data_IF_265784878908
#
_entry.id   IF_265784878908
#
_cell.length_a   1.000
_cell.length_b   1.000
_cell.length_c   1.000
_cell.angle_alpha   90.00
_cell.angle_beta   90.00
_cell.angle_gamma   90.00
#
_symmetry.space_group_name_H-M   'P 1'
#
loop_
_entity.id
_entity.type
_entity.pdbx_description
1 polymer ?
#
# COMPACT_ATOMS: atom_id res chain seq x y z
N UNK A 1 -40.21 -15.41 15.45
CA UNK A 1 -38.78 -14.80 16.55
C UNK A 1 -37.83 -15.07 15.74
N UNK A 2 -37.11 -14.35 15.67
CA UNK A 2 -35.70 -14.45 14.78
C UNK A 2 -34.68 -13.93 15.88
N UNK A 3 -33.70 -14.63 16.18
CA UNK A 3 -32.54 -14.20 16.71
C UNK A 3 -31.36 -13.87 15.58
N UNK A 4 -31.02 -12.90 15.64
CA UNK A 4 -29.61 -12.25 15.41
C UNK A 4 -28.55 -12.82 16.31
N UNK A 5 -27.64 -13.17 15.14
CA UNK A 5 -26.45 -13.79 15.15
C UNK A 5 -25.70 -12.46 16.20
N UNK A 6 -24.72 -12.49 17.13
CA UNK A 6 -23.69 -11.99 17.75
C UNK A 6 -22.86 -11.37 16.87
N UNK A 7 -22.29 -9.96 17.07
CA UNK A 7 -21.39 -9.46 16.94
C UNK A 7 -19.90 -9.56 17.35
N UNK A 8 -18.68 -10.14 16.50
CA UNK A 8 -17.50 -10.41 17.50
C UNK A 8 -16.58 -9.08 17.53
N UNK A 9 -15.94 -9.40 18.34
CA UNK A 9 -15.15 -8.17 18.95
C UNK A 9 -14.16 -8.16 18.31
N UNK A 10 -13.89 -6.54 17.98
CA UNK A 10 -12.14 -6.29 17.12
C UNK A 10 -11.11 -6.74 18.18
N UNK A 11 -10.51 -7.38 17.94
CA UNK A 11 -9.11 -7.92 18.98
C UNK A 11 -8.10 -6.61 18.62
N UNK A 12 -8.17 -5.48 19.57
CA UNK A 12 -6.67 -4.66 19.04
C UNK A 12 -5.80 -5.13 20.66
N UNK A 13 -4.69 -5.33 20.66
CA UNK A 13 -3.70 -6.02 21.29
C UNK A 13 -2.10 -5.36 21.05
N UNK A 14 -1.54 -4.19 21.71
CA UNK A 14 -0.21 -4.10 21.86
C UNK A 14 1.08 -5.07 22.20
N UNK A 15 1.85 -5.89 21.52
CA UNK A 15 2.64 -7.04 21.45
C UNK A 15 3.60 -6.28 22.46
N UNK A 16 4.26 -5.87 23.60
CA UNK A 16 5.98 -5.86 24.22
C UNK A 16 6.50 -6.61 25.17
N UNK A 17 7.46 -6.93 24.35
CA UNK A 17 8.67 -8.08 25.08
C UNK A 17 9.69 -8.30 23.97
N UNK A 18 11.06 -8.61 24.68
CA UNK A 18 10.94 -8.52 25.83
C UNK A 18 12.58 -8.96 25.58
N UNK A 19 13.91 -8.75 25.97
CA UNK A 19 15.17 -9.23 25.24
C UNK A 19 15.60 -10.33 25.95
N UNK A 20 16.31 -11.10 25.19
CA UNK A 20 17.16 -12.65 25.80
C UNK A 20 17.92 -12.59 24.83
N UNK A 21 19.66 -12.69 25.77
CA UNK A 21 20.79 -13.31 24.43
C UNK A 21 20.81 -14.48 24.63
N UNK A 22 21.65 -14.84 23.50
CA UNK A 22 22.50 -16.22 23.72
C UNK A 22 23.83 -15.31 22.61
N UNK A 23 24.71 -15.83 23.47
CA UNK A 23 26.12 -16.17 22.11
C UNK A 23 26.36 -17.42 21.83
N UNK A 24 26.83 -17.47 20.42
CA UNK A 24 27.23 -19.03 20.75
C UNK A 24 28.71 -18.46 19.29
N UNK A 25 29.99 -19.05 19.93
CA UNK A 25 31.58 -18.92 19.43
C UNK A 25 31.95 -18.65 17.99
N UNK A 26 32.67 -18.13 17.70
CA UNK A 26 33.16 -18.08 16.17
C UNK A 26 34.55 -19.22 16.05
N UNK A 27 34.92 -19.76 14.64
CA UNK A 27 36.00 -20.60 14.67
C UNK A 27 36.45 -19.73 13.17
N UNK A 28 37.53 -19.70 13.04
CA UNK A 28 38.20 -19.12 11.76
C UNK A 28 38.24 -20.14 11.35
N UNK A 29 37.94 -19.88 9.35
CA UNK A 29 38.47 -20.61 8.61
C UNK A 29 39.56 -19.50 7.33
N UNK A 30 40.15 -20.40 6.69
CA UNK A 30 41.17 -19.67 6.12
C UNK A 30 41.25 -19.19 4.66
N UNK A 31 41.75 -17.85 4.73
CA UNK A 31 41.34 -17.21 3.31
C UNK A 31 41.59 -18.52 1.86
N UNK A 32 41.12 -18.52 0.79
CA UNK A 32 41.03 -19.00 -0.77
C UNK A 32 41.27 -17.56 -1.50
N UNK A 33 41.69 -17.75 -2.56
CA UNK A 33 42.05 -16.98 -3.77
C UNK A 33 41.09 -15.97 -4.19
N UNK A 34 41.55 -14.53 -3.99
CA UNK A 34 40.66 -13.76 -4.67
C UNK A 34 40.20 -13.49 -6.35
N UNK A 35 38.93 -13.69 -6.42
CA UNK A 35 38.55 -13.21 -8.28
C UNK A 35 38.63 -11.82 -7.99
N UNK A 36 38.43 -11.09 -9.43
CA UNK A 36 38.42 -9.61 -9.19
C UNK A 36 37.09 -8.79 -8.43
N UNK A 37 37.21 -7.83 -7.53
CA UNK A 37 36.23 -7.42 -7.13
C UNK A 37 35.53 -6.03 -7.85
N UNK A 38 34.57 -6.56 -9.18
CA UNK A 38 33.68 -6.00 -9.74
C UNK A 38 33.56 -4.75 -8.87
N UNK A 39 33.56 -3.44 -9.42
CA UNK A 39 33.30 -2.24 -8.48
C UNK A 39 31.82 -2.11 -7.31
N UNK A 40 32.05 -1.92 -6.88
CA UNK A 40 30.32 -2.16 -6.04
C UNK A 40 29.61 -0.81 -6.57
N UNK A 41 28.13 -1.82 -6.78
CA UNK A 41 27.17 -1.15 -7.14
C UNK A 41 26.79 -0.08 -6.07
N UNK A 42 26.81 1.01 -6.69
CA UNK A 42 26.70 2.27 -5.71
C UNK A 42 25.38 2.08 -5.09
N UNK A 43 25.79 2.22 -3.60
CA UNK A 43 25.01 1.71 -2.69
C UNK A 43 23.56 2.53 -2.49
N UNK A 44 22.34 2.28 -2.15
CA UNK A 44 21.20 2.70 -2.09
C UNK A 44 21.40 4.01 -0.59
N UNK A 45 21.41 4.96 -1.09
CA UNK A 45 21.17 5.98 -0.08
C UNK A 45 20.27 6.20 0.97
N UNK A 46 20.18 6.14 2.15
CA UNK A 46 18.81 6.32 2.82
C UNK A 46 19.30 7.24 3.88
N UNK A 47 18.09 8.22 3.90
CA UNK A 47 18.33 9.27 4.75
C UNK A 47 16.96 9.63 5.72
N UNK A 48 17.37 9.48 7.09
CA UNK A 48 15.70 9.35 8.12
C UNK A 48 15.61 11.30 7.44
N UNK A 49 14.04 11.38 7.57
CA UNK A 49 13.50 13.10 7.44
C UNK A 49 12.90 12.78 8.81
N UNK A 50 12.83 14.30 8.90
CA UNK A 50 12.43 14.87 10.13
C UNK A 50 10.86 15.73 9.71
N UNK A 51 9.64 14.39 9.35
CA UNK A 51 8.53 15.00 8.89
C UNK A 51 7.54 15.77 9.61
N UNK A 52 7.75 16.62 11.06
CA UNK A 52 6.73 17.72 11.83
C UNK A 52 5.99 17.23 12.41
N UNK A 53 5.92 15.42 13.01
CA UNK A 53 4.92 14.73 13.71
C UNK A 53 5.67 13.72 14.47
N UNK A 54 4.94 13.44 15.18
CA UNK A 54 5.00 11.95 15.85
C UNK A 54 3.75 11.24 16.02
N UNK A 55 3.26 11.61 15.11
CA UNK A 55 1.84 10.17 14.66
C UNK A 55 2.35 9.32 13.96
N UNK A 56 1.53 7.87 13.88
CA UNK A 56 1.76 6.89 13.10
C UNK A 56 1.88 8.04 11.77
N UNK A 57 2.44 7.41 10.74
CA UNK A 57 2.62 7.60 9.36
C UNK A 57 2.12 6.45 8.56
N UNK A 58 1.13 6.51 8.00
CA UNK A 58 0.54 5.18 7.68
C UNK A 58 0.53 4.91 5.51
N UNK A 59 0.40 5.93 4.88
CA UNK A 59 0.06 5.91 3.41
C UNK A 59 1.55 7.31 3.27
N UNK A 60 2.23 6.92 1.83
CA UNK A 60 2.94 7.61 1.00
C UNK A 60 2.68 7.97 -0.14
N UNK A 61 2.94 9.05 -0.99
CA UNK A 61 2.71 9.47 -2.11
C UNK A 61 3.41 10.62 -2.75
N UNK A 62 4.64 9.64 -3.46
CA UNK A 62 5.70 10.52 -3.57
C UNK A 62 5.20 11.63 -5.66
N UNK A 63 5.31 12.54 -5.92
CA UNK A 63 4.58 13.33 -7.10
C UNK A 63 6.11 13.41 -7.66
N UNK A 64 6.76 13.45 -7.31
CA UNK A 64 8.32 13.94 -7.78
C UNK A 64 9.21 13.91 -6.99
N UNK A 65 10.66 13.99 -7.54
CA UNK A 65 11.88 13.74 -6.70
C UNK A 65 12.26 15.43 -5.36
N UNK A 66 11.43 15.88 -5.68
CA UNK A 66 11.10 17.34 -4.93
C UNK A 66 9.27 17.36 -4.29
N UNK A 67 8.61 16.38 -4.56
CA UNK A 67 7.22 17.03 -4.14
C UNK A 67 6.92 15.24 -3.33
N UNK A 68 6.53 14.89 -2.11
CA UNK A 68 5.97 13.93 -1.46
C UNK A 68 4.87 14.40 -0.31
N UNK A 69 3.78 13.43 -0.05
CA UNK A 69 2.86 13.37 0.71
C UNK A 69 2.95 12.26 1.45
N UNK A 70 2.52 12.15 2.52
CA UNK A 70 2.20 11.00 3.34
C UNK A 70 0.85 11.68 4.60
N UNK A 71 0.03 10.43 5.32
CA UNK A 71 -0.67 10.34 5.62
C UNK A 71 -1.09 9.37 6.85
N UNK A 72 -1.42 9.55 8.42
CA UNK A 72 -1.64 8.78 8.95
C UNK A 72 -2.70 8.70 9.98
N UNK A 73 -2.22 8.49 11.40
CA UNK A 73 -3.08 8.64 12.35
C UNK A 73 -3.76 9.73 13.27
N UNK A 74 -4.25 10.02 13.76
CA UNK A 74 -5.41 11.26 14.42
C UNK A 74 -5.49 12.32 13.82
N UNK A 75 -5.79 11.77 12.35
CA UNK A 75 -6.27 12.52 10.86
C UNK A 75 -4.96 13.63 10.38
N UNK A 76 -3.34 13.13 10.86
CA UNK A 76 -2.69 13.35 10.28
C UNK A 76 -2.14 13.72 9.01
N UNK A 77 -1.84 14.68 8.65
CA UNK A 77 -1.04 14.81 6.82
C UNK A 77 0.35 15.63 7.21
N UNK A 78 1.07 14.67 6.09
CA UNK A 78 2.34 15.61 5.74
C UNK A 78 3.10 15.79 4.80
N UNK A 79 3.35 17.00 4.13
CA UNK A 79 3.98 17.40 3.07
C UNK A 79 5.51 17.94 2.50
N UNK A 80 6.38 17.25 1.70
CA UNK A 80 7.51 18.31 1.83
C UNK A 80 7.36 18.33 -0.31
N UNK A 81 7.96 19.61 -0.82
CA UNK A 81 8.31 20.42 -1.52
C UNK A 81 9.40 20.61 -2.24
N UNK A 82 10.37 20.09 -1.50
CA UNK A 82 11.76 20.58 -1.50
C UNK A 82 12.87 19.46 -1.38
N UNK A 83 12.13 17.99 -1.65
CA UNK A 83 13.21 16.70 -1.67
C UNK A 83 12.89 16.07 -0.31
N UNK A 84 12.31 17.03 1.10
CA UNK A 84 12.36 16.28 1.91
C UNK A 84 13.23 16.58 3.27
N UNK A 85 13.87 17.96 2.54
CA UNK A 85 15.01 18.53 3.47
C UNK A 85 14.26 19.13 4.59
N UNK A 86 12.64 19.66 4.42
CA UNK A 86 11.71 20.14 5.02
C UNK A 86 10.60 19.47 4.80
N UNK A 87 9.71 19.81 5.92
CA UNK A 87 8.40 18.92 6.03
C UNK A 87 7.29 19.62 6.32
N UNK A 88 5.90 19.77 6.15
CA UNK A 88 5.03 20.49 7.11
C UNK A 88 4.10 19.45 7.61
N UNK A 89 3.60 19.17 8.69
CA UNK A 89 2.81 18.86 9.28
C UNK A 89 1.64 19.25 9.36
N UNK A 90 0.15 18.48 9.19
CA UNK A 90 -0.66 19.30 9.64
C UNK A 90 -1.81 18.68 10.37
N UNK A 91 -3.09 18.61 10.62
CA UNK A 91 -3.90 17.68 10.73
C UNK A 91 -5.10 18.29 10.01
N UNK A 92 -6.40 17.15 9.41
CA UNK A 92 -7.66 17.79 8.97
C UNK A 92 -8.45 18.01 10.14
N UNK A 93 -9.10 19.22 10.41
CA UNK A 93 -9.82 20.12 11.20
C UNK A 93 -10.96 18.47 11.85
N UNK A 94 -11.08 18.09 12.79
CA UNK A 94 -12.26 17.48 13.26
C UNK A 94 -12.15 15.84 12.69
N UNK A 95 -11.30 15.67 12.66
CA UNK A 95 -10.60 14.41 12.05
C UNK A 95 -9.77 13.72 13.27
N UNK A 96 -9.41 13.90 14.07
CA UNK A 96 -8.52 13.81 15.72
C UNK A 96 -8.86 12.12 15.58
N UNK A 97 -10.07 11.60 15.62
CA UNK A 97 -10.31 10.40 15.86
C UNK A 97 -10.35 8.99 14.18
N UNK A 98 -9.99 9.88 13.22
CA UNK A 98 -9.08 9.32 11.91
C UNK A 98 -7.85 8.64 11.80
N UNK A 99 -7.82 7.80 10.78
CA UNK A 99 -6.72 6.94 10.35
C UNK A 99 -6.56 7.12 9.40
N UNK A 100 -5.94 8.39 8.31
CA UNK A 100 -5.75 8.27 6.85
C UNK A 100 -4.79 7.35 6.47
N UNK A 101 -5.44 6.29 5.72
CA UNK A 101 -4.25 5.17 5.45
C UNK A 101 -4.50 4.82 4.27
N UNK A 102 -4.45 5.99 3.01
CA UNK A 102 -4.58 6.36 1.39
C UNK A 102 -4.57 7.77 1.78
N UNK A 103 -3.19 8.18 0.64
CA UNK A 103 -3.50 9.46 -0.04
C UNK A 103 -2.48 9.83 -1.07
N UNK A 104 -3.64 10.15 -2.06
CA UNK A 104 -2.50 10.66 -3.35
C UNK A 104 -2.73 11.96 -3.43
N UNK A 105 -1.68 12.74 -4.10
CA UNK A 105 -1.52 13.63 -4.88
C UNK A 105 -1.26 13.62 -6.17
N UNK A 106 -2.07 15.36 -6.61
CA UNK A 106 -1.40 15.71 -8.08
C UNK A 106 -0.06 16.21 -7.78
N UNK A 107 -0.15 17.26 -6.84
CA UNK A 107 1.24 18.26 -7.41
C UNK A 107 1.17 18.77 -5.51
N UNK A 108 1.49 19.70 -5.99
CA UNK A 108 2.81 20.27 -4.01
C UNK A 108 1.02 20.60 -3.51
N UNK A 109 0.03 21.28 -3.84
CA UNK A 109 -1.69 21.76 -3.62
C UNK A 109 -2.08 21.07 -3.63
N UNK A 110 -2.26 20.23 -4.41
CA UNK A 110 -3.63 19.28 -4.82
C UNK A 110 -3.58 18.14 -4.20
N UNK A 111 -4.36 17.21 -3.26
CA UNK A 111 -4.29 15.97 -2.71
C UNK A 111 -5.80 15.62 -1.87
N UNK A 112 -5.38 14.13 -2.29
CA UNK A 112 -6.42 13.84 -1.54
C UNK A 112 -6.21 12.71 0.11
N UNK A 113 -7.06 12.28 0.73
CA UNK A 113 -6.95 11.37 1.67
C UNK A 113 -7.84 10.71 1.74
N UNK A 114 -7.90 9.50 2.27
CA UNK A 114 -8.98 8.11 2.62
C UNK A 114 -8.58 8.00 3.88
N UNK A 115 -9.80 8.63 4.62
CA UNK A 115 -10.12 7.31 5.92
C UNK A 115 -10.67 6.38 6.08
N UNK A 116 -10.09 5.02 7.12
CA UNK A 116 -11.07 4.13 6.88
C UNK A 116 -11.65 3.94 8.59
N UNK A 117 -12.86 2.54 8.46
CA UNK A 117 -13.46 2.32 9.51
C UNK A 117 -15.04 2.21 9.15
N UNK A 118 -15.46 1.94 10.06
CA UNK A 118 -16.95 1.31 9.63
C UNK A 118 -18.04 2.30 9.48
N UNK A 119 -19.08 2.13 8.61
CA UNK A 119 -19.87 3.53 8.11
C UNK A 119 -19.12 5.04 7.89
N UNK A 120 -19.62 5.72 8.49
CA UNK A 120 -18.90 7.34 8.41
C UNK A 120 -17.69 7.69 8.80
N UNK A 121 -17.09 6.65 9.59
CA UNK A 121 -15.24 6.81 9.74
C UNK A 121 -15.25 6.83 8.27
N UNK A 122 -15.26 5.61 7.47
CA UNK A 122 -14.94 6.23 6.06
C UNK A 122 -14.81 7.08 5.24
N UNK A 123 -14.31 8.04 4.96
CA UNK A 123 -14.23 9.33 4.64
C UNK A 123 -12.84 9.50 3.19
N UNK A 124 -13.53 10.33 2.33
CA UNK A 124 -12.62 11.03 1.52
C UNK A 124 -12.84 12.78 1.61
N UNK A 125 -11.20 12.87 1.92
CA UNK A 125 -11.04 14.70 1.91
C UNK A 125 -9.74 14.60 0.35
N UNK A 126 -9.77 16.37 0.18
CA UNK A 126 -9.25 16.70 -0.66
C UNK A 126 -8.89 18.26 -0.09
N UNK A 127 -7.51 18.82 -0.40
CA UNK A 127 -6.94 19.61 -0.48
C UNK A 127 -6.44 20.20 -1.63
N UNK A 128 -6.90 21.33 -1.70
CA UNK A 128 -6.49 22.78 -3.31
C UNK A 128 -5.30 23.71 -2.93
N UNK A 129 -5.19 23.60 -1.54
CA UNK A 129 -4.39 24.99 -1.13
C UNK A 129 -2.89 24.20 -0.09
N UNK A 130 -2.44 23.05 -0.76
CA UNK A 130 -1.39 22.60 -0.04
C UNK A 130 -1.47 22.39 1.47
N UNK A 131 -2.93 21.85 2.18
CA UNK A 131 -3.21 21.08 3.46
C UNK A 131 -3.44 21.90 4.51
N UNK A 132 -3.72 23.66 3.88
CA UNK A 132 -4.20 24.49 5.11
C UNK A 132 -5.38 24.09 5.23
N UNK A 133 -6.32 24.22 4.35
CA UNK A 133 -7.89 23.09 4.42
C UNK A 133 -7.91 22.13 3.86
N UNK A 134 -9.01 21.38 3.84
CA UNK A 134 -9.11 19.98 3.83
C UNK A 134 -11.08 19.65 3.99
N UNK A 135 -11.65 19.52 2.23
CA UNK A 135 -13.00 19.70 2.48
C UNK A 135 -12.89 17.97 2.09
N UNK A 136 -14.34 17.58 2.72
CA UNK A 136 -15.08 16.45 3.50
C UNK A 136 -15.89 16.46 2.07
N UNK A 137 -15.59 15.31 1.13
CA UNK A 137 -15.74 14.84 -0.17
C UNK A 137 -16.78 13.74 -0.50
N UNK A 138 -16.37 12.73 0.17
CA UNK A 138 -17.33 11.70 0.79
C UNK A 138 -17.21 11.10 2.18
N UNK A 139 -18.24 10.91 2.55
CA UNK A 139 -18.65 10.40 3.84
C UNK A 139 -19.95 8.97 3.57
N UNK A 140 -19.01 7.61 4.07
CA UNK A 140 -19.85 6.56 3.78
C UNK A 140 -21.37 6.38 4.69
N UNK A 141 -22.23 6.32 3.94
CA UNK A 141 -23.75 6.79 4.47
C UNK A 141 -23.85 5.24 4.77
N UNK A 142 -23.72 3.89 4.06
CA UNK A 142 -23.37 2.74 4.58
C UNK A 142 -22.84 1.77 5.81
N UNK A 143 -23.39 1.85 7.39
CA UNK A 143 -23.00 1.85 8.20
C UNK A 143 -22.79 0.44 8.61
N UNK A 144 -22.61 -0.61 7.75
CA UNK A 144 -21.76 -2.03 6.83
C UNK A 144 -20.34 -1.24 6.76
N UNK A 145 -20.38 -0.56 5.50
CA UNK A 145 -19.42 -0.18 4.59
C UNK A 145 -17.79 0.00 5.33
N UNK A 146 -16.98 -0.48 4.53
CA UNK A 146 -15.68 -0.19 5.30
C UNK A 146 -14.68 0.46 4.20
N UNK A 147 -14.23 1.01 3.59
CA UNK A 147 -13.24 1.49 2.61
C UNK A 147 -11.90 1.23 2.64
N UNK A 148 -10.69 0.54 2.12
CA UNK A 148 -9.76 0.40 2.27
C UNK A 148 -8.22 1.37 1.42
N UNK A 149 -8.53 1.76 0.33
CA UNK A 149 -7.53 2.56 -0.88
C UNK A 149 -8.44 2.72 -1.50
N UNK A 150 -7.69 3.91 -2.56
CA UNK A 150 -8.04 4.25 -3.55
C UNK A 150 -6.64 4.23 -4.76
N UNK A 151 -7.08 4.44 -5.98
CA UNK A 151 -6.41 4.67 -7.08
C UNK A 151 -7.15 5.91 -7.59
N UNK A 152 -5.84 7.01 -8.43
CA UNK A 152 -6.56 8.06 -9.31
C UNK A 152 -5.86 7.56 -10.63
N UNK A 153 -6.48 7.68 -12.11
CA UNK A 153 -6.25 7.32 -13.80
C UNK A 153 -5.14 8.76 -13.47
N UNK A 154 -5.76 10.05 -13.15
CA UNK A 154 -5.68 11.17 -13.51
C UNK A 154 -6.53 12.11 -12.42
N UNK A 155 -6.00 13.70 -12.77
CA UNK A 155 -6.97 14.60 -11.47
C UNK A 155 -8.45 14.68 -11.57
N UNK A 156 -8.94 14.06 -12.26
CA UNK A 156 -10.41 13.92 -13.11
C UNK A 156 -10.76 12.20 -12.43
N UNK A 157 -10.25 11.29 -12.54
CA UNK A 157 -10.97 10.11 -12.68
C UNK A 157 -10.47 9.43 -11.49
N UNK A 158 -10.71 8.49 -10.66
CA UNK A 158 -10.38 7.80 -9.06
C UNK A 158 -11.41 6.58 -9.40
N UNK A 159 -11.23 5.78 -8.44
CA UNK A 159 -11.92 4.27 -7.79
C UNK A 159 -11.52 3.93 -6.26
N UNK A 160 -12.08 3.66 -5.74
CA UNK A 160 -11.79 3.14 -4.30
C UNK A 160 -12.94 2.03 -3.88
N UNK A 161 -11.69 0.74 -3.20
CA UNK A 161 -12.51 -0.24 -3.22
C UNK A 161 -12.69 0.01 -1.17
N UNK A 162 -13.23 -1.45 -1.26
CA UNK A 162 -13.88 -1.75 0.25
C UNK A 162 -14.49 -2.88 0.35
N UNK A 163 -14.61 -3.07 1.58
CA UNK A 163 -15.43 -4.76 2.53
C UNK A 163 -16.81 -4.70 1.41
N UNK A 164 -16.63 -6.65 1.33
CA UNK A 164 -18.05 -6.78 0.53
C UNK A 164 -19.03 -6.35 1.56
N UNK A 165 -20.34 -5.91 0.63
CA UNK A 165 -21.68 -5.88 0.92
C UNK A 165 -22.36 -6.42 0.57
N UNK A 166 -23.14 -7.01 1.27
CA UNK A 166 -24.50 -7.93 0.53
C UNK A 166 -24.10 -8.57 -0.52
N UNK A 167 -22.86 -9.10 -0.43
CA UNK A 167 -22.50 -9.94 -1.85
C UNK A 167 -21.84 -9.62 -2.83
N UNK A 168 -21.29 -7.96 -2.75
CA UNK A 168 -20.67 -7.65 -3.95
C UNK A 168 -19.59 -6.29 -3.42
N UNK A 169 -18.38 -6.31 -3.53
CA UNK A 169 -17.33 -5.09 -3.17
C UNK A 169 -18.15 -3.86 -3.35
N UNK A 170 -17.54 -3.26 -2.11
CA UNK A 170 -17.90 -1.89 -2.18
C UNK A 170 -16.80 -0.94 -3.06
N UNK A 171 -16.93 -0.51 -4.39
CA UNK A 171 -16.11 -0.20 -5.45
C UNK A 171 -17.07 1.74 -5.65
N UNK A 172 -16.16 2.65 -5.44
CA UNK A 172 -16.66 3.91 -5.17
C UNK A 172 -15.76 4.27 -6.90
N UNK A 173 -16.43 5.43 -7.86
CA UNK A 173 -15.87 5.83 -8.79
C UNK A 173 -16.57 7.74 -8.66
N UNK A 174 -15.34 8.53 -9.34
CA UNK A 174 -15.47 9.76 -9.35
C UNK A 174 -15.12 9.93 -10.56
N UNK A 175 -15.67 10.82 -11.49
CA UNK A 175 -15.05 11.03 -12.83
C UNK A 175 -15.05 13.18 -13.15
N UNK A 176 -15.19 13.65 -11.65
CA UNK A 176 -15.36 14.94 -11.49
C UNK A 176 -13.70 15.23 -10.27
N UNK A 177 -12.31 14.63 -10.05
CA UNK A 177 -11.68 15.22 -9.18
C UNK A 177 -11.96 14.69 -8.04
N UNK A 178 -13.24 13.94 -7.24
CA UNK A 178 -14.08 13.52 -6.37
C UNK A 178 -14.71 14.36 -6.16
N UNK A 179 -15.55 15.32 -6.40
CA UNK A 179 -16.35 16.15 -6.00
C UNK A 179 -17.50 15.46 -5.94
N UNK A 180 -17.64 14.29 -6.27
CA UNK A 180 -18.57 13.52 -6.54
C UNK A 180 -18.03 11.99 -6.54
N UNK A 181 -18.55 11.02 -5.74
CA UNK A 181 -18.48 9.20 -5.99
C UNK A 181 -19.79 8.78 -5.59
N UNK A 182 -19.61 8.08 -6.31
CA UNK A 182 -20.74 7.04 -6.75
C UNK A 182 -20.16 5.81 -6.63
N UNK A 183 -21.21 5.15 -5.80
CA UNK A 183 -20.91 3.27 -5.77
C UNK A 183 -21.39 2.75 -7.21
N UNK A 184 -20.56 2.10 -7.74
CA UNK A 184 -20.84 1.26 -8.55
C UNK A 184 -21.78 -0.16 -8.42
N UNK A 185 -22.79 -0.11 -8.79
CA UNK A 185 -24.04 -0.65 -8.60
C UNK A 185 -23.82 -2.44 -8.41
N UNK A 186 -24.02 -2.92 -7.34
CA UNK A 186 -23.74 -4.58 -7.35
C UNK A 186 -23.49 -5.55 -8.83
N UNK A 187 -24.68 -5.43 -9.46
CA UNK A 187 -25.38 -5.82 -10.34
C UNK A 187 -23.89 -5.68 -11.68
N UNK A 188 -23.22 -4.29 -11.44
CA UNK A 188 -22.54 -4.45 -12.26
C UNK A 188 -20.58 -4.82 -12.36
N UNK A 189 -20.75 -5.89 -11.07
CA UNK A 189 -19.70 -6.14 -10.30
C UNK A 189 -19.79 -7.55 -9.80
N UNK A 190 -18.74 -8.46 -10.50
CA UNK A 190 -18.71 -9.86 -9.73
C UNK A 190 -18.97 -10.28 -8.47
N UNK A 191 -19.56 -11.43 -8.37
CA UNK A 191 -20.31 -11.54 -6.59
C UNK A 191 -18.82 -12.15 -5.98
N UNK A 192 -19.03 -11.09 -4.47
CA UNK A 192 -17.99 -10.95 -3.63
C UNK A 192 -18.26 -12.54 -3.12
N UNK A 193 -17.41 -12.94 -2.26
CA UNK A 193 -17.32 -14.00 -1.32
C UNK A 193 -17.58 -13.20 0.06
N UNK A 194 -18.34 -14.27 1.10
CA UNK A 194 -18.36 -13.66 2.46
C UNK A 194 -17.75 -13.32 3.16
N UNK A 195 -17.04 -11.95 4.26
CA UNK A 195 -16.21 -11.61 4.15
C UNK A 195 -15.01 -11.27 3.69
N UNK A 196 -15.26 -11.35 2.10
CA UNK A 196 -14.07 -10.07 1.82
C UNK A 196 -13.72 -8.88 1.14
N UNK A 197 -12.67 -8.78 1.76
CA UNK A 197 -12.15 -6.98 1.79
C UNK A 197 -10.48 -6.86 1.35
N UNK A 198 -10.26 -5.75 0.47
CA UNK A 198 -8.91 -5.71 1.03
C UNK A 198 -8.15 -5.60 2.26
N UNK A 199 -6.65 -5.44 2.43
CA UNK A 199 -5.62 -4.64 3.08
C UNK A 199 -5.62 -3.42 3.30
N UNK A 200 -6.39 -2.55 4.38
CA UNK A 200 -6.42 -0.81 4.52
C UNK A 200 -4.59 -0.93 5.10
N UNK A 201 -3.82 -1.39 4.32
CA UNK A 201 -2.71 -1.58 4.96
C UNK A 201 -1.83 -0.39 5.25
N UNK A 202 -1.70 0.10 3.45
CA UNK A 202 -0.74 1.33 2.74
C UNK A 202 -1.33 2.32 1.75
N UNK A 203 -2.46 2.15 1.24
CA UNK A 203 -3.36 2.84 0.16
C UNK A 203 -2.67 1.45 -1.09
N UNK A 204 -1.43 0.78 -0.94
CA UNK A 204 -1.30 0.08 -2.36
C UNK A 204 -2.03 -1.05 -2.42
N UNK A 205 -3.55 -1.34 -1.85
CA UNK A 205 -4.01 -2.21 -2.35
C UNK A 205 -5.21 -1.94 -3.70
N UNK A 206 -4.66 -0.86 -4.63
CA UNK A 206 -5.31 -0.26 -5.87
C UNK A 206 -4.40 -0.13 -6.53
N UNK A 207 -4.24 -0.14 -7.89
CA UNK A 207 -3.17 0.48 -8.90
C UNK A 207 -4.34 1.02 -10.48
N UNK A 208 -3.82 1.89 -10.92
CA UNK A 208 -4.37 2.54 -12.31
C UNK A 208 -3.28 2.38 -13.03
N UNK A 209 -3.70 2.59 -14.63
CA UNK A 209 -3.24 2.35 -15.50
C UNK A 209 -3.50 2.76 -16.67
N UNK A 210 -3.03 3.37 -17.87
CA UNK A 210 -3.31 3.40 -19.20
C UNK A 210 -4.85 2.65 -19.70
N UNK A 211 -5.61 3.75 -20.95
CA UNK A 211 -6.73 3.23 -21.28
C UNK A 211 -7.80 2.71 -20.37
N UNK A 212 -7.54 3.22 -18.84
CA UNK A 212 -8.78 3.44 -18.00
C UNK A 212 -8.40 1.75 -17.54
N UNK A 213 -7.65 0.95 -17.44
CA UNK A 213 -6.88 0.13 -16.69
C UNK A 213 -6.93 0.52 -15.39
N UNK A 214 -7.33 -0.52 -14.62
CA UNK A 214 -7.71 -0.36 -13.12
C UNK A 214 -7.76 -1.95 -12.28
N UNK A 215 -6.97 -2.25 -10.92
CA UNK A 215 -6.33 -3.59 -10.68
C UNK A 215 -6.60 -2.94 -9.01
N UNK A 216 -7.71 -4.00 -8.56
CA UNK A 216 -8.00 -3.59 -7.12
C UNK A 216 -7.51 -5.25 -6.83
N UNK A 217 -6.92 -5.47 -5.12
CA UNK A 217 -6.64 -6.96 -4.42
C UNK A 217 -7.43 -6.79 -3.28
N UNK A 218 -8.06 -7.98 -3.10
CA UNK A 218 -9.15 -8.38 -1.96
C UNK A 218 -8.35 -10.14 -1.72
N UNK A 219 -9.27 -10.23 -0.83
CA UNK A 219 -8.98 -11.83 -0.57
C UNK A 219 -10.12 -11.94 0.75
N UNK A 220 -10.51 -13.16 0.96
CA UNK A 220 -11.26 -13.99 2.12
C UNK A 220 -9.84 -14.82 2.83
N UNK A 221 -9.81 -15.30 3.58
CA UNK A 221 -8.88 -16.13 4.58
C UNK A 221 -8.35 -17.44 3.85
N UNK A 222 -9.58 -17.96 2.39
CA UNK A 222 -9.08 -19.03 1.89
C UNK A 222 -8.64 -18.67 0.15
N UNK A 223 -8.98 -17.46 0.07
CA UNK A 223 -8.37 -17.13 -1.63
C UNK A 223 -8.46 -15.74 -1.77
N UNK A 224 -7.37 -15.22 -2.25
CA UNK A 224 -6.88 -13.96 -3.01
C UNK A 224 -7.51 -13.93 -4.22
N UNK A 225 -7.90 -12.54 -4.67
CA UNK A 225 -8.86 -12.33 -5.97
C UNK A 225 -8.62 -10.97 -6.50
N UNK A 226 -8.22 -10.46 -7.66
CA UNK A 226 -8.12 -9.73 -8.32
C UNK A 226 -8.72 -9.09 -9.25
N UNK A 227 -9.85 -7.46 -8.78
CA UNK A 227 -10.64 -7.23 -9.79
C UNK A 227 -9.93 -6.21 -10.69
N UNK A 228 -10.67 -6.34 -11.87
CA UNK A 228 -9.78 -5.49 -13.13
C UNK A 228 -11.00 -4.52 -13.62
N UNK A 229 -10.56 -3.62 -14.45
CA UNK A 229 -11.09 -3.33 -15.23
C UNK A 229 -10.41 -2.50 -16.66
N UNK A 230 -11.03 -2.08 -17.63
CA UNK A 230 -10.32 -1.77 -18.86
C UNK A 230 -11.24 -0.28 -19.72
N UNK A 231 -12.21 0.34 -18.03
CA UNK A 231 -13.41 1.15 -18.97
C UNK A 231 -13.43 2.23 -18.00
N UNK A 232 -12.44 2.42 -17.07
CA UNK A 232 -12.50 3.59 -16.05
C UNK A 232 -13.73 2.48 -14.95
N UNK A 233 -13.61 1.51 -14.72
CA UNK A 233 -14.22 1.18 -13.54
C UNK A 233 -15.59 1.28 -13.79
N UNK A 234 -16.07 0.97 -15.25
CA UNK A 234 -17.65 0.67 -15.76
C UNK A 234 -18.21 -0.66 -15.67
N UNK A 235 -17.46 -1.61 -15.83
CA UNK A 235 -17.30 -3.14 -15.88
C UNK A 235 -16.35 -3.89 -15.68
N UNK A 236 -16.26 -4.75 -14.92
CA UNK A 236 -15.40 -5.54 -13.87
C UNK A 236 -15.47 -7.03 -14.02
N UNK A 237 -13.54 -7.02 -14.34
CA UNK A 237 -13.98 -8.87 -14.57
C UNK A 237 -13.02 -9.47 -13.53
N UNK A 238 -13.32 -10.61 -12.80
CA UNK A 238 -12.71 -11.05 -11.46
C UNK A 238 -11.55 -12.13 -11.96
N UNK A 239 -9.99 -12.10 -11.51
CA UNK A 239 -8.99 -12.69 -11.27
C UNK A 239 -9.42 -14.06 -10.15
N UNK A 240 -8.74 -15.16 -10.03
CA UNK A 240 -8.27 -15.68 -8.85
C UNK A 240 -6.44 -15.51 -8.86
N UNK A 241 -6.05 -15.23 -7.68
CA UNK A 241 -4.14 -15.28 -7.65
C UNK A 241 -3.73 -16.48 -7.40
N UNK A 242 -2.45 -16.47 -7.47
CA UNK A 242 -2.22 -17.65 -7.14
C UNK A 242 -1.45 -16.74 -5.44
N UNK A 243 -1.85 -16.30 -4.74
CA UNK A 243 -1.07 -15.50 -3.17
C UNK A 243 -1.57 -16.84 -2.59
N UNK A 244 -0.84 -17.23 -1.50
CA UNK A 244 -1.26 -18.06 -0.47
C UNK A 244 -1.51 -16.75 0.76
N UNK A 245 -3.19 -17.03 1.19
CA UNK A 245 -3.84 -16.86 2.16
C UNK A 245 -4.01 -17.41 3.09
N UNK A 246 -4.40 -16.28 4.72
CA UNK A 246 -4.76 -16.90 5.63
C UNK A 246 -5.84 -16.07 6.65
N UNK A 247 -6.38 -16.15 7.92
CA UNK A 247 -7.06 -15.18 8.35
C UNK A 247 -5.82 -13.88 9.11
N UNK A 248 -5.71 -13.20 8.28
CA UNK A 248 -4.76 -12.00 8.42
C UNK A 248 -3.37 -11.89 7.56
N UNK A 249 -3.51 -12.62 6.16
CA UNK A 249 -2.28 -12.39 5.11
C UNK A 249 -3.09 -12.97 3.98
N UNK A 250 -2.73 -12.18 2.61
CA UNK A 250 -2.93 -12.54 1.88
C UNK A 250 -2.39 -11.47 0.60
N UNK A 251 -2.76 -10.82 -0.58
CA UNK A 251 -2.57 -9.56 -1.06
C UNK A 251 -2.59 -8.39 -0.88
N UNK A 252 -1.28 -7.64 -0.12
CA UNK A 252 -1.68 -6.15 0.47
C UNK A 252 -0.95 -5.40 -0.69
N UNK A 253 -0.03 -5.32 -1.73
CA UNK A 253 -0.12 -4.50 -2.64
C UNK A 253 -0.24 -4.67 -4.12
N UNK A 254 -1.04 -4.26 -5.10
CA UNK A 254 -0.58 -4.25 -6.50
C UNK A 254 0.11 -3.02 -6.95
N UNK A 255 0.89 -3.39 -8.19
CA UNK A 255 2.32 -2.57 -8.71
C UNK A 255 2.20 -2.91 -10.18
N UNK A 256 1.58 -1.80 -10.94
CA UNK A 256 1.98 -2.30 -12.59
C UNK A 256 3.09 -0.81 -12.56
N UNK A 257 4.53 -1.50 -13.40
CA UNK A 257 5.40 -0.46 -14.04
C UNK A 257 4.91 -0.09 -15.47
N UNK A 258 4.08 -0.50 -16.39
CA UNK A 258 3.80 -0.50 -17.88
C UNK A 258 2.01 -1.30 -17.91
N UNK A 259 1.53 -1.08 -18.83
CA UNK A 259 0.35 -1.42 -19.37
C UNK A 259 0.01 -3.22 -19.17
N UNK A 260 1.10 -3.91 -19.47
CA UNK A 260 1.26 -5.43 -19.09
C UNK A 260 1.76 -5.94 -18.02
N UNK A 261 3.25 -5.68 -17.79
CA UNK A 261 3.83 -6.23 -16.60
C UNK A 261 3.35 -5.39 -14.91
N UNK A 262 2.89 -6.10 -14.18
CA UNK A 262 2.54 -6.21 -13.11
C UNK A 262 2.93 -7.54 -11.88
N UNK A 263 3.04 -6.68 -10.41
CA UNK A 263 3.05 -7.47 -9.67
C UNK A 263 1.83 -7.72 -8.43
N UNK A 264 1.68 -8.32 -8.29
CA UNK A 264 0.82 -8.60 -6.56
C UNK A 264 2.24 -8.79 -5.54
N UNK A 265 2.24 -8.00 -4.41
CA UNK A 265 3.24 -8.38 -3.26
C UNK A 265 2.28 -8.67 -2.00
N UNK A 266 2.22 -9.81 -1.43
CA UNK A 266 1.37 -9.96 -0.21
C UNK A 266 2.03 -10.24 1.14
N UNK A 267 1.32 -10.59 2.11
CA UNK A 267 1.71 -10.62 3.30
C UNK A 267 0.86 -10.63 4.32
N UNK A 268 1.25 -10.15 5.60
CA UNK A 268 0.30 -9.81 6.75
C UNK A 268 0.82 -10.71 7.98
N UNK A 269 0.32 -10.27 9.21
CA UNK A 269 1.14 -10.84 10.43
C UNK A 269 0.53 -12.90 10.78
N UNK A 270 -0.25 -13.47 9.76
CA UNK A 270 -0.36 -15.04 9.57
C UNK A 270 0.37 -15.66 8.50
N UNK A 271 1.36 -14.81 7.79
CA UNK A 271 2.27 -15.78 6.85
C UNK A 271 3.17 -16.39 7.23
N UNK A 272 3.57 -17.67 6.80
CA UNK A 272 3.90 -18.59 7.44
C UNK A 272 5.68 -19.29 6.18
N UNK A 273 6.36 -19.75 6.71
CA UNK A 273 7.31 -20.54 5.56
C UNK A 273 6.56 -21.37 4.95
N UNK A 274 6.73 -21.08 3.79
CA UNK A 274 6.77 -21.59 2.68
C UNK A 274 5.27 -20.98 1.33
N UNK A 275 4.74 -19.97 2.52
CA UNK A 275 3.40 -19.35 1.88
C UNK A 275 4.20 -18.60 0.29
N UNK A 276 2.75 -18.63 -0.65
CA UNK A 276 3.66 -18.07 -2.02
C UNK A 276 3.09 -16.24 -1.90
N UNK A 277 4.39 -15.71 -1.57
CA UNK A 277 3.39 -14.37 -0.87
C UNK A 277 3.77 -13.26 -2.56
N UNK A 278 4.14 -13.82 -3.48
CA UNK A 278 4.80 -12.73 -4.65
C UNK A 278 4.10 -13.66 -6.01
N UNK A 279 2.77 -12.93 -6.61
CA UNK A 279 3.03 -13.50 -8.21
C UNK A 279 2.74 -11.95 -9.08
N UNK A 280 2.98 -12.49 -10.61
CA UNK A 280 3.08 -11.87 -11.60
C UNK A 280 2.41 -11.72 -12.92
N UNK A 281 1.69 -10.59 -12.99
CA UNK A 281 1.49 -10.74 -14.85
C UNK A 281 2.36 -9.97 -15.89
N UNK A 282 2.26 -10.68 -17.04
CA UNK A 282 2.82 -9.96 -18.11
C UNK A 282 2.05 -9.85 -19.55
N UNK A 283 0.51 -9.77 -18.92
CA UNK A 283 -0.42 -9.57 -19.63
C UNK A 283 -1.20 -8.59 -19.43
N UNK A 284 -0.68 -7.85 -18.88
CA UNK A 284 -2.04 -6.57 -17.51
C UNK A 284 -3.10 -7.16 -17.13
N UNK A 285 -2.67 -8.17 -16.12
CA UNK A 285 -3.53 -8.46 -15.39
C UNK A 285 -4.72 -9.48 -15.82
N UNK A 286 -4.66 -9.68 -16.60
CA UNK A 286 -5.77 -11.56 -17.53
C UNK A 286 -5.28 -12.17 -17.10
N UNK A 287 -3.88 -12.80 -17.09
CA UNK A 287 -3.70 -13.84 -16.17
C UNK A 287 -2.44 -13.77 -15.53
N UNK A 288 -2.17 -14.80 -14.14
CA UNK A 288 -1.38 -14.38 -12.94
C UNK A 288 -0.72 -16.12 -12.64
N UNK A 289 0.44 -15.93 -12.81
CA UNK A 289 1.52 -16.71 -12.42
C UNK A 289 2.31 -16.64 -11.05
N UNK A 290 2.59 -17.78 -10.09
CA UNK A 290 3.15 -17.76 -9.28
C UNK A 290 4.82 -17.24 -9.17
N UNK A 291 5.36 -16.44 -7.91
CA UNK A 291 6.56 -16.21 -8.19
C UNK A 291 7.13 -17.14 -7.10
N UNK A 292 6.28 -17.00 -5.97
CA UNK A 292 7.24 -17.40 -4.24
C UNK A 292 8.13 -16.47 -3.32
N UNK A 293 8.17 -16.96 -2.27
CA UNK A 293 9.09 -16.58 -1.33
C UNK A 293 9.13 -15.25 -1.25
N UNK A 294 8.90 -14.07 -2.02
CA UNK A 294 8.48 -12.48 -1.84
C UNK A 294 9.94 -11.89 -0.20
N UNK A 295 9.35 -10.86 -0.17
CA UNK A 295 10.52 -10.29 0.58
C UNK A 295 10.52 -11.04 1.93
N UNK A 296 11.81 -10.80 2.74
CA UNK A 296 11.55 -12.06 3.40
C UNK A 296 11.67 -11.22 5.34
N UNK A 297 10.45 -10.86 5.53
CA UNK A 297 9.98 -10.24 6.85
C UNK A 297 9.65 -11.27 7.21
N UNK A 298 9.55 -10.99 8.68
CA UNK A 298 8.34 -12.16 9.57
C UNK A 298 7.47 -12.41 9.63
N UNK A 299 6.74 -11.45 8.97
CA UNK A 299 5.01 -11.10 9.02
C UNK A 299 4.75 -10.79 7.78
N UNK A 300 5.50 -10.70 6.28
CA UNK A 300 5.33 -10.27 5.35
C UNK A 300 5.25 -8.79 5.38
N UNK A 301 5.09 -8.28 3.71
CA UNK A 301 5.03 -6.80 3.38
C UNK A 301 3.51 -6.26 3.69
N UNK A 302 3.78 -4.99 4.08
CA UNK A 302 2.56 -4.08 4.15
C UNK A 302 2.27 -3.27 2.93
N UNK A 303 2.99 -2.71 2.38
CA UNK A 303 3.41 -1.88 0.98
C UNK A 303 4.67 -2.54 0.04
N UNK A 304 4.65 -2.04 -1.00
CA UNK A 304 5.22 -2.12 -2.16
C UNK A 304 5.22 -1.13 -3.25
N UNK A 305 6.45 -0.75 -3.76
CA UNK A 305 6.01 0.03 -4.93
C UNK A 305 7.42 -0.54 -6.30
N UNK A 306 6.78 -0.60 -7.35
CA UNK A 306 8.18 -0.17 -8.70
C UNK A 306 8.55 1.18 -8.01
N UNK A 307 10.77 1.19 -8.66
CA UNK A 307 10.88 2.35 -8.71
C UNK A 307 11.07 2.59 -10.22
N UNK A 308 10.58 3.75 -10.62
CA UNK A 308 10.24 4.43 -11.85
C UNK A 308 11.50 5.05 -12.36
N UNK A 309 11.96 4.44 -13.62
CA UNK A 309 13.23 5.12 -14.56
C UNK A 309 14.24 3.67 -13.72
N UNK A 310 14.60 3.16 -13.02
CA UNK A 310 15.66 2.55 -12.55
C UNK A 310 15.96 1.65 -13.83
N UNK A 311 17.10 1.05 -13.74
CA UNK A 311 17.99 0.68 -14.54
C UNK A 311 17.55 -0.62 -15.45
N UNK A 312 17.09 -1.68 -14.13
CA UNK A 312 16.79 -3.06 -14.32
C UNK A 312 15.12 -3.15 -13.30
N UNK A 313 14.55 -3.88 -13.59
CA UNK A 313 13.35 -4.15 -12.86
C UNK A 313 12.91 -4.01 -11.19
N UNK A 314 12.97 -2.75 -10.48
CA UNK A 314 13.40 -2.53 -9.45
C UNK A 314 11.93 -2.72 -8.69
N UNK A 315 12.12 -3.07 -7.22
CA UNK A 315 10.68 -3.25 -6.38
C UNK A 315 11.15 -2.76 -5.28
N UNK A 316 10.58 -2.06 -4.26
CA UNK A 316 10.88 -1.65 -3.18
C UNK A 316 9.62 -2.24 -2.60
N UNK A 317 9.95 -2.92 -1.54
CA UNK A 317 8.78 -3.55 -0.72
C UNK A 317 9.08 -3.55 0.81
N UNK A 318 8.05 -2.83 1.77
CA UNK A 318 8.44 -2.33 3.19
C UNK A 318 7.23 -3.00 4.14
N UNK A 319 7.89 -3.65 5.19
CA UNK A 319 6.52 -3.89 6.95
C UNK A 319 6.87 -3.50 8.23
N UNK A 320 7.01 -4.03 8.83
CA UNK A 320 6.87 -3.86 10.68
C UNK A 320 8.05 -4.39 10.80
N UNK A 321 8.70 -5.03 10.14
CA UNK A 321 10.21 -5.59 10.62
C UNK A 321 11.22 -5.72 9.51
N UNK A 322 11.24 -4.25 8.80
CA UNK A 322 12.29 -3.94 8.04
C UNK A 322 11.54 -3.74 6.33
N UNK A 323 13.12 -3.17 5.28
CA UNK A 323 12.75 -3.10 4.02
C UNK A 323 13.30 -3.82 2.98
N UNK A 324 12.78 -4.43 2.15
CA UNK A 324 13.55 -5.28 1.23
C UNK A 324 13.37 -4.98 -0.31
N UNK A 325 14.36 -4.98 -0.88
CA UNK A 325 14.37 -4.74 -2.47
C UNK A 325 14.51 -6.41 -3.16
N UNK A 326 13.94 -6.06 -4.79
CA UNK A 326 14.03 -7.22 -5.24
C UNK A 326 14.26 -5.88 -6.63
N UNK A 327 15.74 -6.39 -7.69
CA UNK A 327 16.00 -5.90 -8.88
C UNK A 327 15.91 -7.07 -10.28
N UNK A 328 15.08 -7.94 -10.14
CA UNK A 328 14.69 -8.74 -11.02
C UNK A 328 13.14 -9.29 -10.78
N UNK A 329 12.24 -8.08 -10.70
CA UNK A 329 11.06 -8.13 -10.95
C UNK A 329 9.79 -9.10 -10.01
N UNK A 330 10.90 -8.65 -8.54
CA UNK A 330 9.93 -9.72 -7.45
C UNK A 330 10.30 -10.90 -7.10
N UNK A 331 11.57 -11.99 -7.78
CA UNK A 331 11.74 -12.84 -7.36
C UNK A 331 12.87 -13.55 -6.82
N UNK A 332 14.03 -12.28 -6.63
CA UNK A 332 14.88 -12.29 -5.44
C UNK A 332 14.87 -11.64 -4.37
N UNK A 333 14.98 -11.51 -3.64
CA UNK A 333 15.18 -9.92 -2.41
C UNK A 333 15.83 -10.22 -1.06
N UNK A 334 16.57 -8.82 -1.04
CA UNK A 334 17.47 -8.43 -0.79
C UNK A 334 17.54 -7.27 1.23
N UNK A 335 17.34 -7.94 1.81
CA UNK A 335 17.47 -6.90 3.29
C UNK A 335 17.99 -5.56 3.09
N UNK A 336 17.40 -4.31 3.54
CA UNK A 336 17.89 -3.18 3.64
C UNK A 336 17.64 -2.57 4.61
N UNK A 337 17.02 -3.15 5.60
CA UNK A 337 17.09 -2.95 6.90
C UNK A 337 16.03 -3.49 7.94
N UNK A 338 16.01 -3.40 9.47
CA UNK A 338 15.09 -4.15 9.71
C UNK A 338 14.11 -3.06 10.67
N UNK A 339 13.47 -2.08 10.27
CA UNK A 339 13.33 -0.93 10.70
C UNK A 339 11.36 -0.68 10.24
N UNK A 340 10.99 -0.69 11.00
CA UNK A 340 9.16 -0.59 11.09
C UNK A 340 8.72 0.84 9.85
N UNK A 341 7.96 0.00 8.73
CA UNK A 341 7.34 0.67 8.10
C UNK A 341 5.83 0.38 7.41
N UNK A 342 4.93 1.22 6.91
CA UNK A 342 3.74 0.74 6.61
C UNK A 342 3.51 0.54 4.92
N UNK A 343 3.69 2.53 4.91
CA UNK A 343 3.64 2.08 3.47
C UNK A 343 5.21 2.78 2.38
N UNK A 344 5.17 2.29 1.16
CA UNK A 344 6.57 2.90 0.29
C UNK A 344 6.03 3.62 -1.27
N UNK A 345 6.39 4.39 -1.37
CA UNK A 345 5.95 4.57 -2.88
C UNK A 345 7.74 5.57 -3.48
N UNK A 346 7.76 5.51 -4.79
CA UNK A 346 8.50 6.29 -5.36
C UNK A 346 8.43 7.01 -6.72
N UNK A 347 9.21 8.05 -7.17
CA UNK A 347 8.77 9.08 -7.94
C UNK A 347 9.89 8.50 -9.11
N UNK A 348 11.19 8.38 -8.71
CA UNK A 348 12.59 8.05 -9.68
C UNK A 348 13.46 7.24 -8.97
N UNK A 349 14.63 6.66 -9.62
CA UNK A 349 15.67 6.50 -8.95
C UNK A 349 16.62 7.08 -8.02
N UNK A 350 16.36 8.21 -7.80
CA UNK A 350 16.95 9.16 -6.41
C UNK A 350 15.88 9.90 -5.66
N UNK A 351 14.70 9.07 -5.59
CA UNK A 351 13.34 9.74 -5.05
C UNK A 351 12.45 8.66 -4.84
N UNK A 352 12.67 7.60 -3.86
CA UNK A 352 11.64 6.93 -3.10
C UNK A 352 11.42 6.96 -1.47
N UNK A 353 10.49 7.35 -0.70
CA UNK A 353 9.72 7.50 0.68
C UNK A 353 9.16 6.32 1.11
N UNK A 354 9.64 6.08 2.52
CA UNK A 354 8.84 4.71 3.02
C UNK A 354 8.41 4.93 4.62
N UNK A 355 7.51 5.21 4.91
CA UNK A 355 6.86 6.05 6.21
C UNK A 355 6.30 5.11 7.21
N UNK A 356 6.53 5.23 8.29
CA UNK A 356 5.86 4.32 9.75
C UNK A 356 5.40 5.09 11.05
N UNK A 357 5.88 3.92 12.06
CA UNK A 357 5.71 4.29 13.24
C UNK A 357 6.58 5.86 13.37
N UNK A 358 5.74 6.75 14.92
CA UNK A 358 6.66 8.19 15.54
C UNK A 358 6.99 8.66 14.79
N UNK A 359 6.15 9.04 13.58
CA UNK A 359 6.51 10.17 12.26
C UNK A 359 7.62 9.72 11.74
N UNK A 360 8.06 8.33 11.64
CA UNK A 360 9.24 8.17 10.87
C UNK A 360 9.09 8.09 9.20
N UNK A 361 9.75 8.79 8.67
CA UNK A 361 10.16 8.97 7.16
C UNK A 361 11.28 8.87 7.06
N UNK A 362 11.50 8.08 5.69
CA UNK A 362 13.18 7.60 5.21
C UNK A 362 12.95 7.68 3.70
N UNK A 363 13.84 8.42 3.11
CA UNK A 363 14.49 9.21 1.48
C UNK A 363 15.41 7.82 1.23
N UNK A 364 15.45 7.33 -0.19
CA UNK A 364 16.39 6.60 -0.80
C UNK A 364 16.34 6.92 -2.04
N UNK A 365 17.64 6.72 -2.52
CA UNK A 365 17.99 6.59 -4.22
C UNK A 365 19.01 6.31 -4.61
N UNK A 366 19.52 6.03 -5.47
CA UNK A 366 20.82 5.11 -6.33
C UNK A 366 20.28 3.81 -6.44
N UNK A 367 18.72 3.89 -6.96
CA UNK A 367 18.09 2.78 -7.23
C UNK A 367 18.85 2.34 -8.76
#
# INVERSE_FOLDING_TARGET
MSRRPPLRPIVLLLAACGAAACAAACAPAAPGAGGEVGAPSPAVVREPQMSGTTQLLIAVHPVSASVAWASGGRGTWTRTTDGGRTWVSGRVTGADSLQFRDVHALDATTAWLLSIGPGAQSRIYRTDDGGAQWHAQFVNPDPKGFYDCFAFWDAARAVAIGDAIDGAMAVLRTEDGGQHWTRVPPERLPRANAGEGSFAASGTCAATGPGGRAWLVMSTPSQARLLRTADYGRTWALETLPITTHEGSGPQSVLFRDARHGLVVGGGYASRPGDTLVAATDDGGDTWRAVGGGPPFKVGSWGAAWIPGARVPTVLAVGPNGSAWSRDGGTTWVVLDTLNYWSVGAASPTAAWAVGTQGRITRSGGW
#
